data_IF_447364416827
#
_entry.id   IF_447364416827
#
_cell.length_a   1.000
_cell.length_b   1.000
_cell.length_c   1.000
_cell.angle_alpha   90.00
_cell.angle_beta   90.00
_cell.angle_gamma   90.00
#
_symmetry.space_group_name_H-M   'P 1'
#
loop_
_entity.id
_entity.type
_entity.pdbx_description
1 polymer ?
#
# COMPACT_ATOMS: atom_id res chain seq x y z
N UNK A 1 -15.40 -18.49 -10.73
CA UNK A 1 -16.27 -18.79 -9.84
C UNK A 1 -15.72 -18.20 -9.08
N UNK A 2 -16.56 -17.19 -8.10
CA UNK A 2 -16.55 -15.93 -7.51
C UNK A 2 -15.82 -17.20 -6.09
N UNK A 3 -15.19 -16.42 -5.61
CA UNK A 3 -13.92 -17.00 -4.55
C UNK A 3 -15.21 -17.13 -2.98
N UNK A 4 -15.74 -18.09 -2.62
CA UNK A 4 -16.35 -17.91 -1.45
C UNK A 4 -15.65 -17.29 -0.30
N UNK A 5 -16.18 -16.39 0.40
CA UNK A 5 -16.04 -15.25 1.17
C UNK A 5 -15.73 -16.32 2.61
N UNK A 6 -14.90 -16.42 3.41
CA UNK A 6 -14.27 -17.14 4.19
C UNK A 6 -15.27 -16.61 5.28
N UNK A 7 -15.53 -17.26 6.79
CA UNK A 7 -15.87 -16.18 7.65
C UNK A 7 -15.57 -17.32 9.06
N UNK A 8 -15.60 -16.48 10.03
CA UNK A 8 -15.35 -16.97 11.45
C UNK A 8 -13.81 -17.52 11.91
N UNK A 9 -14.27 -18.51 12.00
CA UNK A 9 -12.56 -19.42 11.92
C UNK A 9 -12.02 -20.22 11.11
N UNK A 10 -12.28 -19.81 9.57
CA UNK A 10 -12.16 -20.11 8.57
C UNK A 10 -11.63 -18.56 7.66
N UNK A 11 -11.73 -17.72 8.07
CA UNK A 11 -11.40 -16.35 8.29
C UNK A 11 -10.05 -16.16 9.04
N UNK A 12 -9.91 -16.41 10.02
CA UNK A 12 -8.74 -16.57 10.85
C UNK A 12 -7.72 -17.63 10.45
N UNK A 13 -7.86 -18.86 10.38
CA UNK A 13 -6.79 -19.73 9.84
C UNK A 13 -6.48 -18.98 8.36
N UNK A 14 -6.94 -18.44 7.81
CA UNK A 14 -6.52 -17.87 6.26
C UNK A 14 -5.95 -16.78 6.49
N UNK A 15 -6.22 -16.02 7.59
CA UNK A 15 -5.45 -14.75 7.92
C UNK A 15 -3.96 -14.79 8.50
N UNK A 16 -4.27 -15.81 9.57
CA UNK A 16 -2.85 -16.42 9.70
C UNK A 16 -1.60 -17.14 8.83
N UNK A 17 -2.32 -18.05 8.23
CA UNK A 17 -1.47 -18.83 6.73
C UNK A 17 -0.90 -17.54 6.46
N UNK A 18 -1.84 -16.48 5.73
CA UNK A 18 -1.01 -15.44 5.28
C UNK A 18 -0.30 -14.52 5.92
N UNK A 19 -0.49 -14.37 6.75
CA UNK A 19 0.82 -13.68 7.86
C UNK A 19 1.95 -13.96 8.26
N UNK A 20 2.19 -15.69 7.66
CA UNK A 20 3.30 -16.82 7.92
C UNK A 20 3.99 -16.11 6.37
N UNK A 21 3.37 -15.53 5.88
CA UNK A 21 4.15 -15.70 4.07
C UNK A 21 5.64 -15.35 4.11
N UNK A 22 6.41 -15.60 3.48
CA UNK A 22 8.22 -14.97 3.71
C UNK A 22 7.41 -13.53 3.14
N UNK A 23 6.93 -13.09 2.23
CA UNK A 23 6.75 -11.94 1.46
C UNK A 23 6.31 -10.80 2.29
N UNK A 24 5.88 -11.40 3.47
CA UNK A 24 6.15 -10.17 4.54
C UNK A 24 6.64 -10.58 5.64
N UNK A 25 7.51 -11.44 5.90
CA UNK A 25 8.49 -11.30 7.51
C UNK A 25 9.93 -9.81 7.33
N UNK A 26 9.57 -9.03 5.84
CA UNK A 26 10.27 -7.82 6.34
C UNK A 26 9.49 -6.93 7.13
N UNK A 27 8.25 -7.04 7.68
CA UNK A 27 7.46 -6.04 8.50
C UNK A 27 7.62 -6.76 9.53
N UNK A 28 7.81 -6.13 10.88
CA UNK A 28 7.73 -6.83 12.30
C UNK A 28 6.40 -6.54 12.76
N UNK A 29 6.06 -5.35 12.36
CA UNK A 29 4.19 -5.35 12.87
C UNK A 29 3.30 -6.32 12.00
N UNK A 30 2.63 -7.12 12.70
CA UNK A 30 1.73 -8.23 11.89
C UNK A 30 0.59 -7.10 11.32
N UNK A 31 0.29 -5.90 11.81
CA UNK A 31 -0.67 -4.70 10.72
C UNK A 31 -0.26 -4.29 9.85
N UNK A 32 1.31 -4.01 9.29
CA UNK A 32 2.05 -3.94 8.41
C UNK A 32 2.11 -4.89 7.63
N UNK A 33 2.02 -5.56 7.90
CA UNK A 33 1.97 -7.03 6.86
C UNK A 33 0.37 -7.43 6.35
N UNK A 34 -0.26 -7.36 7.28
CA UNK A 34 -2.02 -7.09 7.01
C UNK A 34 -1.45 -6.38 5.60
N UNK A 35 -1.93 -5.12 5.71
CA UNK A 35 -1.79 -3.82 4.97
C UNK A 35 -1.29 -4.24 3.81
N UNK A 36 0.19 -5.09 3.68
CA UNK A 36 0.78 -5.27 2.21
C UNK A 36 -0.01 -6.15 1.76
N UNK A 37 -0.09 -7.09 2.54
CA UNK A 37 -0.87 -8.35 1.65
C UNK A 37 -2.45 -8.21 1.00
N UNK A 38 -3.24 -7.12 2.10
CA UNK A 38 -4.73 -6.46 1.29
C UNK A 38 -4.31 -5.64 -0.17
N UNK A 39 -3.55 -5.10 0.05
CA UNK A 39 -2.94 -3.61 -1.18
C UNK A 39 -2.36 -4.27 -2.08
N UNK A 40 -1.06 -4.85 -2.11
CA UNK A 40 -0.28 -5.84 -3.05
C UNK A 40 -1.09 -7.49 -3.56
N UNK A 41 -1.11 -8.25 -2.40
CA UNK A 41 -1.69 -9.56 -2.82
C UNK A 41 -3.38 -9.85 -3.02
N UNK A 42 -4.25 -8.72 -2.89
CA UNK A 42 -5.67 -8.84 -2.95
C UNK A 42 -5.89 -9.36 -1.36
N UNK A 43 -5.72 -9.68 -0.84
CA UNK A 43 -6.07 -10.35 0.41
C UNK A 43 -7.31 -9.59 0.77
N UNK A 44 -8.25 -10.34 1.45
CA UNK A 44 -9.60 -9.83 1.74
C UNK A 44 -9.22 -9.13 3.26
N UNK A 45 -9.38 -7.97 3.64
CA UNK A 45 -9.37 -6.90 4.62
C UNK A 45 -9.89 -7.45 5.74
N UNK A 46 -11.35 -8.10 5.41
CA UNK A 46 -12.08 -8.85 6.70
C UNK A 46 -11.57 -9.82 7.44
N UNK A 47 -10.27 -10.62 6.91
CA UNK A 47 -9.86 -12.17 7.80
C UNK A 47 -8.99 -11.27 8.37
N UNK A 48 -8.87 -10.27 7.97
CA UNK A 48 -7.74 -9.66 8.87
C UNK A 48 -8.15 -9.05 10.73
N UNK A 49 -9.39 -8.49 10.18
CA UNK A 49 -10.54 -8.02 11.50
C UNK A 49 -10.99 -9.65 12.02
N UNK A 50 -10.87 -10.52 11.89
CA UNK A 50 -11.38 -11.42 12.80
C UNK A 50 -10.28 -11.80 13.58
N UNK A 51 -9.43 -11.74 13.12
CA UNK A 51 -7.92 -11.83 14.16
C UNK A 51 -8.05 -10.59 15.88
N UNK A 52 -8.04 -9.52 14.88
CA UNK A 52 -8.42 -8.01 15.46
C UNK A 52 -9.20 -6.73 14.91
N UNK A 53 -9.95 -7.13 15.65
CA UNK A 53 -11.49 -6.53 15.63
C UNK A 53 -11.11 -5.02 16.33
N UNK A 54 -10.54 -5.13 17.10
CA UNK A 54 -10.35 -3.98 17.83
C UNK A 54 -9.12 -3.17 17.66
N UNK A 55 -8.21 -3.57 16.20
CA UNK A 55 -6.95 -2.80 15.45
C UNK A 55 -7.68 -2.24 13.87
N UNK A 56 -9.03 -2.66 14.35
CA UNK A 56 -9.94 -1.49 12.47
C UNK A 56 -9.29 -0.66 12.02
N UNK A 57 -9.47 0.48 13.04
CA UNK A 57 -8.61 1.56 12.43
C UNK A 57 -7.26 2.00 12.15
N UNK A 58 -6.64 1.12 12.86
CA UNK A 58 -5.09 0.96 12.53
C UNK A 58 -4.98 0.14 11.38
N UNK A 59 -5.53 -0.63 10.98
CA UNK A 59 -5.46 -1.32 9.81
C UNK A 59 -5.95 -0.73 8.54
N UNK A 60 -7.38 0.51 9.01
CA UNK A 60 -6.92 1.13 7.39
C UNK A 60 -6.38 2.20 7.15
N UNK A 61 -6.46 2.73 8.35
CA UNK A 61 -4.50 3.99 8.38
C UNK A 61 -3.70 3.15 7.58
N UNK A 62 -3.07 1.92 7.97
CA UNK A 62 -1.97 1.32 7.26
C UNK A 62 -2.22 0.72 5.53
N UNK A 63 -3.27 0.15 5.28
CA UNK A 63 -3.75 -0.06 3.98
C UNK A 63 -3.18 1.28 2.94
N UNK A 64 -4.36 2.68 3.65
CA UNK A 64 -3.90 3.80 3.25
C UNK A 64 -3.23 3.77 2.69
N UNK A 65 -2.06 3.88 3.61
CA UNK A 65 -0.80 4.52 3.54
C UNK A 65 0.33 3.73 2.55
N UNK A 66 0.38 2.28 2.40
CA UNK A 66 0.13 1.20 1.59
C UNK A 66 -0.02 2.14 0.10
N UNK A 67 -1.68 2.05 -0.05
CA UNK A 67 -1.61 2.05 -1.36
C UNK A 67 -1.34 3.65 -1.88
N UNK A 68 -1.48 4.42 -1.26
CA UNK A 68 -0.77 5.59 -1.18
C UNK A 68 0.89 5.54 -1.98
N UNK A 69 1.72 4.66 -0.72
CA UNK A 69 3.03 4.51 -1.82
C UNK A 69 2.71 3.96 -2.45
N UNK A 70 1.71 3.22 -3.57
CA UNK A 70 1.77 2.12 -4.23
C UNK A 70 1.50 2.89 -5.62
N UNK A 71 0.46 4.07 -5.63
CA UNK A 71 0.32 5.41 -6.49
C UNK A 71 1.00 6.07 -6.59
N UNK A 72 1.77 6.29 -5.66
CA UNK A 72 3.54 7.25 -6.26
C UNK A 72 4.72 6.17 -6.64
N UNK A 73 4.18 5.03 -7.01
CA UNK A 73 5.44 4.23 -7.30
C UNK A 73 6.61 3.61 -6.70
N UNK A 74 6.43 4.22 -5.37
CA UNK A 74 6.83 3.19 -4.07
C UNK A 74 6.78 1.73 -3.87
N UNK A 75 8.06 1.22 -4.42
CA UNK A 75 7.84 -0.26 -3.49
C UNK A 75 8.94 -0.25 -2.20
N UNK A 76 8.19 -0.58 -1.33
CA UNK A 76 8.77 -1.26 0.15
C UNK A 76 8.43 -0.53 1.04
N UNK A 77 8.67 -0.76 2.41
CA UNK A 77 7.89 -0.39 3.72
C UNK A 77 8.52 1.21 3.83
N UNK A 78 6.93 1.86 4.00
CA UNK A 78 7.01 3.21 3.87
C UNK A 78 7.72 3.89 5.00
N UNK A 79 7.48 2.63 6.39
CA UNK A 79 8.44 3.35 7.26
C UNK A 79 9.79 3.06 7.82
N UNK A 80 10.62 2.53 6.79
CA UNK A 80 12.03 2.12 6.62
C UNK A 80 12.86 3.25 5.39
N UNK A 81 11.74 3.99 4.42
CA UNK A 81 12.72 4.79 3.89
C UNK A 81 13.65 5.81 4.61
N UNK A 82 15.01 5.45 4.31
CA UNK A 82 15.84 5.95 4.41
C UNK A 82 15.94 7.65 4.49
N UNK A 83 16.54 8.74 4.86
CA UNK A 83 16.35 9.77 4.53
C UNK A 83 16.71 10.65 3.22
N UNK A 84 17.63 9.93 2.58
CA UNK A 84 18.32 9.52 0.67
C UNK A 84 17.02 9.10 0.42
N UNK A 85 16.09 8.05 0.70
CA UNK A 85 14.94 7.46 -0.41
C UNK A 85 13.89 8.09 0.16
N UNK A 86 13.60 9.05 1.08
CA UNK A 86 12.41 9.96 1.49
C UNK A 86 12.28 10.69 -0.04
N UNK A 87 13.71 11.69 -0.04
CA UNK A 87 14.33 12.88 -0.57
C UNK A 87 13.94 12.45 -1.91
N UNK A 88 14.76 11.42 -2.67
CA UNK A 88 14.44 10.76 -4.28
C UNK A 88 13.59 10.59 -4.31
N UNK A 89 12.07 10.29 -3.57
CA UNK A 89 10.98 10.08 -3.72
C UNK A 89 10.03 11.43 -3.46
N UNK A 90 10.29 12.23 -3.05
CA UNK A 90 9.66 13.51 -2.57
C UNK A 90 10.25 14.09 -4.14
N UNK A 91 11.72 14.28 -4.65
CA UNK A 91 11.66 14.58 -6.02
C UNK A 91 11.01 13.88 -7.28
N UNK A 92 10.49 12.53 -7.34
CA UNK A 92 10.01 12.27 -8.52
C UNK A 92 8.86 13.01 -8.10
N UNK A 93 7.96 12.74 -6.97
CA UNK A 93 6.57 13.21 -6.82
C UNK A 93 6.89 14.74 -7.72
N UNK A 94 7.32 15.33 -7.19
CA UNK A 94 7.76 16.60 -7.27
C UNK A 94 7.75 16.78 -9.15
N UNK A 95 8.78 15.99 -9.66
CA UNK A 95 8.66 15.50 -10.87
C UNK A 95 7.74 15.37 -12.02
N UNK A 96 7.03 14.20 -11.80
CA UNK A 96 6.06 13.86 -12.13
C UNK A 96 4.47 15.20 -11.89
N UNK A 97 4.60 15.57 -11.24
CA UNK A 97 3.50 16.80 -10.65
C UNK A 97 4.10 17.76 -11.81
N UNK A 98 4.98 18.00 -11.84
CA UNK A 98 5.29 18.77 -13.37
C UNK A 98 4.97 18.27 -14.88
N UNK A 99 5.44 17.11 -14.92
CA UNK A 99 4.96 16.45 -16.07
C UNK A 99 3.65 16.45 -16.52
N UNK A 100 2.65 16.48 -15.44
CA UNK A 100 1.32 16.84 -15.95
C UNK A 100 0.48 17.95 -15.68
N UNK A 101 1.47 19.23 -16.11
CA UNK A 101 0.87 20.60 -16.00
C UNK A 101 0.80 20.07 -17.37
N UNK A 102 -0.54 20.48 -18.03
CA UNK A 102 -0.77 20.64 -19.70
C UNK A 102 -0.01 21.67 -20.04
N UNK A 103 0.99 21.83 -20.98
CA UNK A 103 1.53 22.24 -22.07
C UNK A 103 0.81 22.96 -22.22
N UNK A 104 0.39 24.53 -21.36
CA UNK A 104 0.04 25.13 -22.49
C UNK A 104 -0.27 25.46 -23.87
N UNK A 105 -1.24 25.94 -24.38
CA UNK A 105 -1.00 26.73 -25.96
C UNK A 105 0.08 27.79 -25.71
N UNK A 106 -0.07 29.01 -25.07
CA UNK A 106 1.26 29.59 -24.89
C UNK A 106 2.35 29.21 -25.27
N UNK A 107 3.43 28.16 -24.73
CA UNK A 107 4.36 27.27 -24.76
C UNK A 107 4.52 27.25 -26.21
N UNK A 108 3.66 26.84 -26.85
CA UNK A 108 3.81 26.04 -28.65
C UNK A 108 4.06 27.43 -28.98
N UNK A 109 3.39 28.78 -28.93
CA UNK A 109 3.81 29.58 -29.84
C UNK A 109 5.28 31.00 -29.60
N UNK A 110 5.85 30.39 -28.42
CA UNK A 110 7.20 30.80 -28.55
C UNK A 110 7.91 30.09 -29.52
N UNK A 111 8.05 29.01 -29.84
CA UNK A 111 8.66 27.95 -30.73
C UNK A 111 8.76 28.06 -31.78
N UNK A 112 7.67 28.32 -32.81
CA UNK A 112 7.64 29.05 -34.44
C UNK A 112 7.80 30.47 -34.74
#
# INVERSE_FOLDING_TARGET
MPKKLLNGAEARCEAEGLLSLPEVDKYDQDVDKAAHLVVEFKAQRYYFLYLWSQYRGMLDRAVAAVRACRDIGVQGRPAKLNYSEMQELEKNIREQRFKKLPVTQGVINELV
#
